data_IF_239456333199
#
_entry.id   IF_239456333199
#
_cell.length_a   1.000
_cell.length_b   1.000
_cell.length_c   1.000
_cell.angle_alpha   90.00
_cell.angle_beta   90.00
_cell.angle_gamma   90.00
#
_symmetry.space_group_name_H-M   'P 1'
#
loop_
_entity.id
_entity.type
_entity.pdbx_description
1 polymer ?
#
# COMPACT_ATOMS: atom_id res chain seq x y z
N UNK A 1 15.98 -6.03 -15.22
CA UNK A 1 15.83 -6.39 -13.74
C UNK A 1 14.78 -5.10 -12.81
N UNK A 2 14.15 -5.47 -12.11
CA UNK A 2 13.21 -4.41 -11.39
C UNK A 2 13.93 -3.69 -10.40
N UNK A 3 14.12 -2.45 -10.44
CA UNK A 3 14.43 -1.29 -9.74
C UNK A 3 13.44 -1.01 -8.52
N UNK A 4 13.63 -1.00 -7.09
CA UNK A 4 12.75 -0.81 -6.35
C UNK A 4 13.20 0.20 -5.48
N UNK A 5 12.48 0.82 -5.21
CA UNK A 5 12.86 1.99 -4.50
C UNK A 5 11.81 2.01 -3.23
N UNK A 6 12.36 1.75 -1.94
CA UNK A 6 11.76 2.18 -0.59
C UNK A 6 11.67 3.64 -0.04
N UNK A 7 10.18 3.87 0.26
CA UNK A 7 10.53 4.89 1.08
C UNK A 7 9.17 4.83 2.45
N UNK A 8 9.34 5.18 3.38
CA UNK A 8 8.74 4.69 4.71
C UNK A 8 8.26 6.00 5.26
N UNK A 9 7.13 6.30 5.39
CA UNK A 9 5.99 7.61 5.68
C UNK A 9 5.12 6.99 6.87
N UNK A 10 5.38 7.39 8.03
CA UNK A 10 4.57 7.18 9.21
C UNK A 10 4.95 5.45 9.42
N UNK A 11 4.24 4.71 9.66
CA UNK A 11 3.91 3.06 10.13
C UNK A 11 3.78 2.39 9.06
N UNK A 12 3.62 2.78 7.64
CA UNK A 12 3.68 2.02 6.71
C UNK A 12 5.22 2.53 5.74
N UNK A 13 5.14 1.33 5.07
CA UNK A 13 5.66 1.91 3.79
C UNK A 13 5.02 2.02 2.31
N UNK A 14 5.82 2.56 1.03
CA UNK A 14 5.17 2.71 -0.49
C UNK A 14 6.82 2.41 -1.19
N UNK A 15 6.60 1.28 -1.70
CA UNK A 15 7.41 1.02 -2.88
C UNK A 15 7.19 1.58 -4.53
N UNK A 16 8.10 1.82 -4.69
CA UNK A 16 7.99 2.11 -6.78
C UNK A 16 8.87 0.93 -7.10
N UNK A 17 8.41 0.36 -8.36
CA UNK A 17 8.77 -0.28 -9.02
C UNK A 17 9.06 0.14 -10.45
N UNK A 18 10.28 0.23 -11.02
CA UNK A 18 10.77 0.66 -12.23
C UNK A 18 11.37 -0.61 -13.01
N UNK A 19 10.74 -0.85 -14.39
CA UNK A 19 11.15 -1.49 -15.33
C UNK A 19 11.23 -1.31 -16.92
N UNK A 20 10.30 -2.10 -17.56
CA UNK A 20 9.84 -1.19 -18.61
C UNK A 20 8.20 -0.19 -18.57
N UNK A 21 8.10 -0.25 -17.35
CA UNK A 21 7.29 1.15 -16.73
C UNK A 21 7.35 1.02 -15.31
N UNK A 22 6.80 1.97 -14.62
CA UNK A 22 6.15 2.37 -13.25
C UNK A 22 4.85 2.34 -12.47
N UNK A 23 4.99 1.37 -11.48
CA UNK A 23 4.09 1.53 -10.39
C UNK A 23 4.28 1.45 -9.02
N UNK A 24 3.58 2.50 -7.96
CA UNK A 24 3.61 2.23 -6.94
C UNK A 24 2.77 1.19 -6.30
N UNK A 25 3.51 0.54 -4.64
CA UNK A 25 2.76 -0.04 -4.31
C UNK A 25 2.59 0.49 -3.06
N UNK A 26 1.24 0.67 -2.32
CA UNK A 26 0.87 1.38 -1.43
C UNK A 26 0.81 2.97 -1.14
N UNK A 27 0.55 3.59 -0.25
CA UNK A 27 1.38 4.89 -0.18
C UNK A 27 1.69 5.43 0.92
N UNK A 28 1.99 4.02 1.68
CA UNK A 28 2.28 4.82 3.51
C UNK A 28 1.12 6.47 3.81
N UNK A 29 1.78 6.40 5.02
CA UNK A 29 0.73 6.72 5.91
C UNK A 29 1.11 8.63 6.42
N UNK A 30 2.10 9.36 5.66
CA UNK A 30 2.31 10.83 5.77
C UNK A 30 0.81 11.82 6.06
N UNK A 31 0.85 12.85 6.53
CA UNK A 31 0.28 13.56 6.72
C UNK A 31 -0.29 14.44 5.38
N UNK A 32 1.05 14.92 4.52
CA UNK A 32 0.81 16.11 3.70
C UNK A 32 1.25 15.45 2.52
N UNK A 33 0.91 15.99 1.46
CA UNK A 33 1.71 15.51 -0.11
C UNK A 33 2.90 16.06 -0.26
N UNK A 34 3.83 17.25 0.18
CA UNK A 34 5.25 17.77 0.53
C UNK A 34 6.19 16.84 0.97
N UNK A 35 6.10 16.02 1.60
CA UNK A 35 7.42 14.84 1.80
C UNK A 35 6.97 13.76 1.02
N UNK A 36 6.52 13.61 0.20
CA UNK A 36 6.50 12.83 -1.28
C UNK A 36 7.00 13.30 -2.08
N UNK A 37 6.49 14.70 -2.52
CA UNK A 37 7.27 15.08 -4.03
C UNK A 37 8.75 15.72 -3.52
N UNK A 38 9.06 15.99 -2.25
CA UNK A 38 10.65 15.76 -1.77
C UNK A 38 11.28 14.14 -2.26
N UNK A 39 10.65 13.46 -1.61
CA UNK A 39 10.92 11.93 -1.87
C UNK A 39 11.09 11.57 -3.11
N UNK A 40 10.37 11.84 -4.14
CA UNK A 40 10.36 11.70 -5.34
C UNK A 40 11.40 12.48 -6.03
N UNK A 41 11.66 13.94 -5.57
CA UNK A 41 13.12 14.72 -6.28
C UNK A 41 14.20 13.91 -5.86
N UNK A 42 14.35 13.66 -4.35
CA UNK A 42 15.53 13.37 -3.67
C UNK A 42 16.29 11.81 -4.71
N UNK A 43 15.09 11.07 -4.56
CA UNK A 43 15.10 9.48 -5.42
C UNK A 43 14.97 9.62 -7.06
N UNK A 44 14.92 10.59 -7.52
CA UNK A 44 14.72 10.79 -9.14
C UNK A 44 13.71 9.82 -9.73
N UNK A 45 12.67 10.18 -9.27
CA UNK A 45 11.50 9.76 -9.19
C UNK A 45 10.36 10.87 -10.15
N UNK A 46 10.18 10.41 -11.16
CA UNK A 46 9.16 11.36 -11.87
C UNK A 46 7.53 10.56 -11.72
N UNK A 47 6.86 11.23 -11.22
CA UNK A 47 5.77 10.68 -10.51
C UNK A 47 5.04 10.52 -11.96
N UNK A 48 4.65 11.56 -12.64
CA UNK A 48 3.82 10.85 -14.34
C UNK A 48 4.36 10.23 -14.86
N UNK A 49 5.36 9.11 -14.66
CA UNK A 49 5.49 8.06 -15.09
C UNK A 49 5.05 6.87 -14.54
N UNK A 50 4.30 6.96 -13.08
CA UNK A 50 3.68 6.18 -12.08
C UNK A 50 2.70 6.02 -12.99
N UNK A 51 1.81 4.70 -13.45
CA UNK A 51 0.53 4.45 -14.04
C UNK A 51 0.05 3.40 -13.59
N UNK A 52 0.49 3.14 -12.24
CA UNK A 52 -0.56 2.16 -11.62
C UNK A 52 -0.10 2.57 -9.81
N UNK A 53 -1.06 2.69 -8.99
CA UNK A 53 -1.04 2.57 -7.55
C UNK A 53 -1.64 1.10 -7.06
N UNK A 54 -1.29 0.44 -6.69
CA UNK A 54 -1.50 -1.28 -6.24
C UNK A 54 -1.51 -0.98 -4.55
N UNK A 55 -2.79 -1.25 -4.18
CA UNK A 55 -3.59 -1.17 -2.58
C UNK A 55 -3.40 -2.66 -2.54
N UNK A 56 -2.23 -2.65 -1.00
CA UNK A 56 -2.32 -4.17 -0.80
C UNK A 56 -3.38 -4.29 0.22
N UNK A 57 -3.88 -3.30 1.13
CA UNK A 57 -5.21 -3.62 1.74
C UNK A 57 -6.15 -2.46 1.99
N UNK A 58 -6.94 -2.45 2.95
CA UNK A 58 -7.60 -1.60 3.25
C UNK A 58 -7.76 -0.35 4.41
N UNK A 59 -6.41 -0.42 4.76
CA UNK A 59 -6.15 0.14 6.32
C UNK A 59 -5.18 1.41 5.43
N UNK A 60 -6.31 2.48 6.27
CA UNK A 60 -5.89 4.41 5.96
C UNK A 60 -4.30 4.49 5.38
N UNK A 61 -3.34 3.62 6.22
CA UNK A 61 -1.89 3.98 6.20
C UNK A 61 -1.02 3.34 4.78
N UNK A 62 -2.20 2.59 4.08
CA UNK A 62 -1.56 1.69 2.84
C UNK A 62 -2.57 2.41 1.77
N UNK A 63 -3.67 3.18 1.78
CA UNK A 63 -4.26 4.42 0.47
C UNK A 63 -3.91 5.61 0.79
N UNK A 64 -3.92 6.26 2.31
CA UNK A 64 -4.13 7.22 2.79
C UNK A 64 -4.15 8.67 1.92
N UNK A 65 -2.97 8.18 1.21
CA UNK A 65 -2.78 9.17 -0.05
C UNK A 65 -3.29 8.91 -1.78
N UNK A 66 -3.98 8.03 -1.75
CA UNK A 66 -4.06 6.88 -2.99
C UNK A 66 -4.72 7.92 -3.94
N UNK A 67 -5.64 9.19 -3.12
CA UNK A 67 -6.61 10.06 -3.87
C UNK A 67 -5.44 11.26 -4.37
N UNK A 68 -4.79 12.20 -3.74
CA UNK A 68 -3.80 12.71 -4.09
C UNK A 68 -2.77 12.23 -5.13
N UNK A 69 -2.15 11.60 -4.82
CA UNK A 69 -0.75 10.43 -5.87
C UNK A 69 -2.07 10.17 -7.15
N UNK A 70 -3.18 9.66 -7.15
CA UNK A 70 -3.87 9.72 -7.94
C UNK A 70 -3.94 10.82 -9.30
N UNK A 71 -4.08 12.00 -8.50
CA UNK A 71 -3.57 13.41 -9.09
C UNK A 71 -3.00 13.73 -9.39
N UNK A 72 -1.78 13.28 -8.91
CA UNK A 72 -0.80 13.94 -9.20
C UNK A 72 -0.08 13.24 -10.56
N UNK A 73 -0.22 11.59 -10.65
CA UNK A 73 0.77 10.78 -11.51
C UNK A 73 -0.30 10.35 -12.35
N UNK A 74 -1.84 10.59 -12.48
CA UNK A 74 -2.57 10.14 -13.32
C UNK A 74 -2.78 8.68 -13.25
N UNK A 75 -2.06 8.09 -12.30
CA UNK A 75 -2.23 6.25 -12.50
C UNK A 75 -3.53 6.07 -12.62
N UNK A 76 -4.02 5.04 -12.47
CA UNK A 76 -4.70 3.83 -11.92
C UNK A 76 -4.71 3.33 -10.55
N UNK A 77 -5.31 3.24 -10.01
CA UNK A 77 -5.92 2.86 -8.03
C UNK A 77 -6.15 1.41 -8.88
N UNK A 78 -5.24 0.55 -8.14
CA UNK A 78 -6.17 -1.08 -8.04
C UNK A 78 -6.41 -1.26 -7.01
N UNK A 79 -7.05 -2.52 -6.59
CA UNK A 79 -7.40 -2.54 -5.13
C UNK A 79 -8.53 -4.00 -5.09
N UNK A 80 -8.32 -4.61 -4.28
CA UNK A 80 -9.12 -6.07 -3.95
C UNK A 80 -10.62 -5.40 -3.92
N UNK A 81 -11.73 -6.44 -4.09
CA UNK A 81 -13.31 -5.99 -4.14
C UNK A 81 -13.71 -5.37 -2.46
N UNK A 82 -12.72 -6.46 -1.77
CA UNK A 82 -13.43 -6.10 -0.23
C UNK A 82 -12.55 -4.92 0.05
N UNK A 83 -11.87 -3.72 -0.44
CA UNK A 83 -11.01 -3.15 0.06
C UNK A 83 -11.81 -1.71 -0.46
N UNK A 84 -12.66 -2.02 -1.32
CA UNK A 84 -13.55 -1.25 -2.51
C UNK A 84 -14.24 -0.02 -1.13
N UNK A 85 -14.93 -0.42 -0.18
CA UNK A 85 -15.77 0.19 0.57
C UNK A 85 -15.20 1.32 1.27
N UNK A 86 -14.01 0.61 1.86
CA UNK A 86 -12.71 1.55 2.59
C UNK A 86 -12.06 2.56 2.45
N UNK A 87 -11.71 2.46 0.68
CA UNK A 87 -11.27 3.72 -0.21
C UNK A 87 -12.29 4.39 -0.82
N UNK A 88 -13.33 4.25 -0.86
CA UNK A 88 -14.88 5.02 -1.09
C UNK A 88 -14.97 5.77 -0.14
N UNK A 89 -15.14 5.20 1.08
CA UNK A 89 -15.78 6.12 2.27
C UNK A 89 -14.11 6.93 3.12
N UNK A 90 -13.19 6.42 2.76
CA UNK A 90 -11.84 6.53 3.71
C UNK A 90 -12.50 6.69 5.37
N UNK A 91 -13.62 5.44 5.41
CA UNK A 91 -13.92 4.77 6.83
C UNK A 91 -12.77 3.67 6.85
N UNK A 92 -12.12 3.49 7.54
CA UNK A 92 -10.94 2.47 7.78
C UNK A 92 -11.88 1.50 8.14
N UNK A 93 -11.42 0.08 7.72
CA UNK A 93 -12.18 -1.09 9.09
C UNK A 93 -12.02 -1.38 10.23
N UNK A 94 -13.02 -2.02 10.27
CA UNK A 94 -12.59 -2.35 12.19
C UNK A 94 -11.37 -2.83 12.32
N UNK A 95 -10.42 -2.91 12.85
CA UNK A 95 -9.20 -3.90 13.47
C UNK A 95 -9.42 -4.93 14.41
N UNK A 96 -9.16 -6.03 13.96
CA UNK A 96 -9.47 -6.93 15.08
C UNK A 96 -8.09 -7.78 14.98
N UNK A 97 -7.46 -7.58 16.59
CA UNK A 97 -6.49 -8.00 16.92
C UNK A 97 -6.10 -9.49 16.92
N UNK A 98 -5.06 -10.09 16.53
CA UNK A 98 -4.62 -11.38 16.45
C UNK A 98 -3.81 -11.59 17.49
N UNK A 99 -4.08 -12.28 18.83
CA UNK A 99 -3.40 -12.30 19.88
C UNK A 99 -3.02 -11.18 21.13
N UNK A 100 -2.01 -11.59 21.87
CA UNK A 100 -2.31 -10.45 22.83
C UNK A 100 -1.61 -9.25 22.78
N UNK A 101 -0.09 -9.14 21.95
CA UNK A 101 0.18 -8.02 21.33
C UNK A 101 -0.61 -7.38 20.13
N UNK A 102 -1.62 -7.87 19.73
CA UNK A 102 -2.42 -6.86 18.84
C UNK A 102 -3.81 -6.28 19.97
N UNK A 103 -3.99 -6.87 20.52
CA UNK A 103 -4.63 -6.17 21.86
C UNK A 103 -4.09 -4.87 22.57
N UNK A 104 -2.93 -5.48 22.99
CA UNK A 104 -2.08 -4.36 23.53
C UNK A 104 -1.76 -3.03 22.65
N UNK A 105 -1.16 -3.82 21.11
CA UNK A 105 -0.95 -2.36 20.29
C UNK A 105 -2.06 -1.71 19.80
N UNK A 106 -3.29 -2.25 19.89
CA UNK A 106 -5.01 -1.46 19.86
C UNK A 106 -5.43 -0.58 20.53
N UNK A 107 -4.76 -0.82 22.21
CA UNK A 107 -5.03 0.49 23.14
C UNK A 107 -3.90 1.36 22.68
N UNK A 108 -3.01 1.29 22.59
CA UNK A 108 -1.91 2.71 22.51
C UNK A 108 -2.32 3.06 20.37
N UNK A 109 -2.81 2.20 19.70
CA UNK A 109 -2.63 2.88 18.40
C UNK A 109 -3.14 4.50 18.12
N UNK A 110 -4.83 4.61 19.07
CA UNK A 110 -4.99 6.16 18.62
C UNK A 110 -4.65 7.34 19.27
N UNK A 111 -3.56 6.85 20.57
CA UNK A 111 -2.53 8.13 20.64
C UNK A 111 -1.18 8.11 19.66
N UNK A 112 -0.99 7.08 18.99
CA UNK A 112 0.56 7.30 18.02
C UNK A 112 0.27 7.55 16.44
N UNK A 113 -1.38 7.71 16.22
CA UNK A 113 -2.10 7.82 14.94
C UNK A 113 -2.85 8.89 14.64
N UNK A 114 -2.60 9.46 13.69
CA UNK A 114 -3.72 10.16 13.03
C UNK A 114 -3.73 9.92 11.80
N UNK A 115 -4.75 9.39 11.62
CA UNK A 115 -5.78 8.84 10.35
C UNK A 115 -6.20 10.10 9.55
N UNK A 116 -5.16 10.54 8.32
CA UNK A 116 -6.67 11.45 7.34
C UNK A 116 -6.92 11.23 5.64
N UNK A 117 -7.43 10.18 5.63
CA UNK A 117 -7.44 9.49 4.16
C UNK A 117 -8.72 10.42 3.51
N UNK A 118 -7.99 10.35 2.02
CA UNK A 118 -9.14 10.84 1.42
C UNK A 118 -9.98 9.83 0.49
N UNK A 119 -11.48 9.49 0.75
CA UNK A 119 -11.71 9.17 -0.34
C UNK A 119 -11.19 8.93 -1.87
N UNK A 120 -11.32 7.91 -2.56
CA UNK A 120 -10.82 7.91 -3.37
C UNK A 120 -11.79 6.86 -4.42
N UNK A 121 -12.06 6.77 -5.77
CA UNK A 121 -12.68 6.11 -6.48
C UNK A 121 -11.41 4.83 -7.23
N UNK A 122 -11.52 3.67 -6.81
CA UNK A 122 -10.30 2.92 -7.35
C UNK A 122 -10.61 2.54 -9.31
N UNK A 123 -10.17 2.57 -9.70
CA UNK A 123 -10.18 2.06 -11.00
C UNK A 123 -10.19 0.24 -11.41
N UNK A 124 -9.20 0.32 -10.68
CA UNK A 124 -9.32 -1.39 -10.94
C UNK A 124 -9.64 -2.28 -9.67
N UNK A 125 -10.48 -3.13 -10.12
CA UNK A 125 -11.15 -4.14 -8.97
C UNK A 125 -10.89 -4.91 -8.93
N UNK A 126 -10.38 -6.16 -8.45
CA UNK A 126 -9.71 -7.26 -8.76
C UNK A 126 -10.61 -8.41 -7.31
N UNK A 127 -10.27 -9.56 -8.09
CA UNK A 127 -11.10 -10.63 -7.20
C UNK A 127 -9.76 -11.73 -6.47
N UNK A 128 -9.31 -12.30 -7.29
CA UNK A 128 -7.80 -13.20 -7.38
C UNK A 128 -6.53 -12.34 -7.75
N UNK A 129 -6.23 -12.43 -9.28
CA UNK A 129 -5.27 -12.18 -9.96
C UNK A 129 -5.24 -11.01 -10.50
N UNK A 130 -4.44 -10.13 -11.10
CA UNK A 130 -3.76 -9.49 -11.68
C UNK A 130 -2.39 -9.35 -12.83
N UNK A 131 -2.62 -9.28 -13.81
CA UNK A 131 -1.63 -9.17 -14.67
C UNK A 131 -0.67 -7.75 -14.65
N UNK A 132 0.44 -7.48 -14.05
CA UNK A 132 1.85 -6.23 -13.80
C UNK A 132 1.60 -5.93 -15.36
N UNK A 133 2.23 -7.08 -16.15
CA UNK A 133 2.81 -6.53 -17.84
C UNK A 133 2.22 -5.80 -18.67
N UNK A 134 0.81 -5.22 -18.43
CA UNK A 134 0.47 -4.20 -19.31
C UNK A 134 1.02 -2.13 -18.57
N UNK A 135 1.28 -2.98 -17.53
CA UNK A 135 2.34 -1.72 -16.96
C UNK A 135 3.68 -1.23 -16.90
N UNK A 136 4.51 -2.61 -17.27
CA UNK A 136 5.53 -2.88 -17.56
C UNK A 136 6.58 -3.78 -16.76
N UNK A 137 5.62 -4.12 -15.74
CA UNK A 137 6.18 -4.88 -15.00
C UNK A 137 5.90 -6.37 -14.95
N UNK A 138 7.17 -7.04 -15.09
CA UNK A 138 7.19 -8.62 -15.05
C UNK A 138 6.89 -9.37 -13.56
N UNK A 139 5.13 -10.18 -13.03
CA UNK A 139 4.94 -10.48 -12.58
C UNK A 139 3.13 -10.01 -12.11
N UNK A 140 2.98 -10.42 -10.82
CA UNK A 140 1.09 -9.79 -11.03
C UNK A 140 1.21 -9.93 -9.25
N UNK A 141 -0.36 -9.86 -9.35
CA UNK A 141 -0.82 -9.06 -7.93
C UNK A 141 -1.73 -10.15 -7.94
N UNK A 142 -1.78 -10.73 -6.21
CA UNK A 142 -2.31 -11.89 -6.16
C UNK A 142 -2.90 -12.11 -4.73
N UNK A 143 -4.14 -12.27 -4.39
CA UNK A 143 -5.01 -12.69 -3.28
C UNK A 143 -4.45 -13.28 -2.31
N UNK A 144 -4.13 -12.76 -1.10
CA UNK A 144 -3.65 -13.26 0.26
C UNK A 144 -3.77 -12.78 1.34
N UNK A 145 -5.34 -13.53 1.38
CA UNK A 145 -6.36 -12.61 2.86
C UNK A 145 -5.50 -13.17 4.11
N UNK A 146 -5.37 -12.51 4.77
CA UNK A 146 -4.63 -13.37 6.11
C UNK A 146 -4.88 -12.15 7.33
N UNK A 147 -4.33 -10.71 7.16
CA UNK A 147 -4.24 -9.52 7.91
C UNK A 147 -5.64 -9.00 7.83
N UNK A 148 -6.21 -9.13 6.57
CA UNK A 148 -7.34 -8.14 6.26
C UNK A 148 -7.88 -9.83 5.41
N UNK A 149 -9.00 -9.49 4.68
CA UNK A 149 -10.06 -10.70 3.30
C UNK A 149 -9.82 -9.49 2.57
N UNK A 150 -9.30 -8.34 2.49
CA UNK A 150 -9.01 -7.81 0.82
C UNK A 150 -7.56 -7.35 0.97
N UNK A 151 -6.33 -8.08 1.20
CA UNK A 151 -5.08 -8.16 1.01
C UNK A 151 -4.97 -9.00 0.19
N UNK A 152 -3.60 -8.45 -0.54
CA UNK A 152 -3.25 -8.46 -1.94
C UNK A 152 -1.73 -8.32 -1.49
N UNK A 153 -0.76 -9.21 -2.46
CA UNK A 153 0.80 -9.59 -2.65
C UNK A 153 0.85 -9.27 -3.92
N UNK A 154 2.29 -8.58 -3.96
CA UNK A 154 2.82 -7.86 -5.57
C UNK A 154 3.58 -9.06 -5.83
N UNK A 155 3.73 -10.22 -6.65
CA UNK A 155 4.80 -11.25 -6.85
C UNK A 155 5.42 -11.23 -8.09
N UNK A 156 6.83 -10.82 -8.28
CA UNK A 156 7.46 -10.57 -9.32
C UNK A 156 7.94 -12.11 -9.60
N UNK A 157 7.90 -11.76 -11.23
CA UNK A 157 8.36 -12.89 -12.00
C UNK A 157 10.23 -13.80 -11.20
N UNK A 158 11.06 -12.31 -10.51
CA UNK A 158 12.40 -12.81 -10.28
C UNK A 158 12.14 -13.39 -9.09
N UNK A 159 10.90 -13.37 -8.32
CA UNK A 159 10.78 -14.00 -6.91
C UNK A 159 10.67 -13.11 -5.58
N UNK A 160 10.72 -11.78 -5.98
CA UNK A 160 10.34 -11.07 -4.99
C UNK A 160 8.82 -10.66 -4.78
N UNK A 161 8.73 -10.49 -3.26
CA UNK A 161 7.28 -10.42 -2.95
C UNK A 161 6.85 -8.61 -2.32
N UNK A 162 6.15 -8.13 -2.39
CA UNK A 162 5.75 -6.83 -1.53
C UNK A 162 4.32 -7.34 -0.67
N UNK A 163 4.12 -7.97 0.01
CA UNK A 163 3.25 -8.63 1.15
C UNK A 163 2.22 -7.68 1.69
N UNK A 164 2.59 -6.51 1.87
CA UNK A 164 1.54 -5.51 3.03
C UNK A 164 1.98 -5.73 4.05
N UNK A 165 1.20 -5.99 5.39
CA UNK A 165 1.08 -6.47 6.44
C UNK A 165 1.28 -7.83 6.98
N UNK A 166 0.95 -8.71 5.72
CA UNK A 166 0.67 -10.41 6.13
C UNK A 166 2.08 -10.34 6.97
N UNK A 167 3.15 -10.27 7.26
CA UNK A 167 3.68 -10.93 8.22
C UNK A 167 4.18 -9.48 8.53
N UNK A 168 4.24 -9.19 9.63
CA UNK A 168 4.67 -7.87 10.84
C UNK A 168 5.68 -8.17 11.78
N UNK A 169 6.36 -7.07 12.30
CA UNK A 169 7.75 -6.94 13.34
C UNK A 169 6.74 -6.62 14.68
N UNK A 170 6.59 -7.41 15.79
CA UNK A 170 6.15 -6.71 16.98
C UNK A 170 6.41 -5.69 16.82
N UNK A 171 5.73 -4.49 17.08
CA UNK A 171 5.44 -3.18 17.37
C UNK A 171 6.24 -2.61 18.94
N UNK A 172 6.67 -3.62 19.72
CA UNK A 172 7.24 -3.54 20.67
C UNK A 172 8.53 -4.31 21.22
N UNK A 173 9.17 -5.21 20.45
CA UNK A 173 10.21 -5.62 20.81
C UNK A 173 10.69 -6.00 19.39
N UNK A 174 9.90 -5.38 18.15
CA UNK A 174 10.81 -6.09 17.18
C UNK A 174 10.76 -7.43 16.71
N UNK A 175 10.66 -8.49 17.11
CA UNK A 175 10.85 -10.00 16.82
C UNK A 175 9.31 -9.76 15.56
N UNK A 176 9.56 -11.13 14.88
CA UNK A 176 8.65 -11.44 13.86
C UNK A 176 7.45 -11.81 14.39
N UNK A 177 5.86 -11.69 13.69
CA UNK A 177 4.73 -12.14 14.99
C UNK A 177 4.66 -13.20 13.34
N UNK A 178 4.69 -14.60 13.59
CA UNK A 178 4.31 -16.20 13.12
C UNK A 178 2.84 -16.24 13.30
#
# INVERSE_FOLDING_TARGET
MVTVKSIQFGVANLFILEDGGMIMIDTGAEKSIEPYLKAFSEQNIDPEKIRLIVVTHGHWDHYGRAKELKEITGAKVLCHKNAVQALKTAIDPEYIPSGEVGREFLKVMPDLIQPNPTPVEPDIVIDDEFDLSPFGISGKVIYTPGHRNCSLSVLLDSGEAFIGDMVMSNPFNGEICL
#
